data_IF_240610141570
#
_entry.id   IF_240610141570
#
_cell.length_a   1.000
_cell.length_b   1.000
_cell.length_c   1.000
_cell.angle_alpha   90.00
_cell.angle_beta   90.00
_cell.angle_gamma   90.00
#
_symmetry.space_group_name_H-M   'P 1'
#
loop_
_entity.id
_entity.type
_entity.pdbx_description
1 polymer ?
#
# COMPACT_ATOMS: atom_id res chain seq x y z
N UNK A 1 -3.98 -3.04 -33.38
CA UNK A 1 -4.53 -1.92 -33.17
C UNK A 1 -4.49 -0.65 -33.99
N UNK A 2 -5.26 0.74 -34.05
CA UNK A 2 -5.26 1.69 -35.00
C UNK A 2 -4.14 2.08 -35.19
N UNK A 3 -3.31 2.44 -34.84
CA UNK A 3 -2.09 2.83 -35.22
C UNK A 3 -1.20 2.50 -35.98
N UNK A 4 -1.01 1.03 -35.37
CA UNK A 4 -0.29 -0.19 -36.09
C UNK A 4 -1.00 -0.48 -37.41
N UNK A 5 -2.08 -0.20 -38.06
CA UNK A 5 -2.66 -0.08 -39.16
C UNK A 5 -2.45 1.30 -40.12
N UNK A 6 -1.56 2.58 -39.14
CA UNK A 6 -1.16 3.67 -39.78
C UNK A 6 -0.25 4.30 -40.05
N UNK A 7 0.91 3.18 -39.05
CA UNK A 7 2.35 3.69 -38.94
C UNK A 7 3.12 2.02 -38.90
N UNK A 8 4.62 2.13 -39.44
CA UNK A 8 5.08 1.40 -39.34
C UNK A 8 5.98 1.21 -38.13
N UNK A 9 5.70 1.04 -36.85
CA UNK A 9 6.05 1.39 -35.88
C UNK A 9 7.05 0.04 -35.06
N UNK A 10 7.69 -0.90 -36.30
CA UNK A 10 8.61 -1.93 -35.73
C UNK A 10 10.02 -1.34 -35.77
N UNK A 11 10.57 -1.73 -34.48
CA UNK A 11 11.74 -1.27 -33.84
C UNK A 11 11.53 0.83 -33.18
N UNK A 12 10.55 0.61 -32.75
CA UNK A 12 10.56 1.89 -31.66
C UNK A 12 10.19 1.20 -30.51
N UNK A 13 10.71 1.40 -29.31
CA UNK A 13 10.49 1.11 -28.26
C UNK A 13 8.93 2.17 -27.15
N UNK A 14 7.56 1.42 -27.78
CA UNK A 14 6.50 2.21 -27.39
C UNK A 14 5.95 1.05 -26.17
N UNK A 15 5.32 1.70 -25.35
CA UNK A 15 4.91 1.26 -24.43
C UNK A 15 3.31 0.74 -24.58
N UNK A 16 3.06 -0.49 -25.15
CA UNK A 16 1.65 -0.98 -25.54
C UNK A 16 0.79 -0.87 -24.82
N UNK A 17 0.21 -0.03 -23.70
CA UNK A 17 -0.72 0.31 -23.22
C UNK A 17 -0.82 2.16 -23.79
N UNK A 18 -0.13 2.50 -23.37
CA UNK A 18 0.17 4.23 -24.54
C UNK A 18 -0.66 3.88 -25.43
N UNK A 19 -0.47 2.74 -26.36
CA UNK A 19 -0.39 2.61 -28.08
C UNK A 19 -1.83 2.25 -27.68
N UNK A 20 -2.34 1.47 -26.97
CA UNK A 20 -3.64 0.80 -26.83
C UNK A 20 -4.84 1.94 -26.50
N UNK A 21 -4.44 3.10 -25.36
CA UNK A 21 -5.08 4.19 -24.55
C UNK A 21 -4.85 5.43 -25.93
N UNK A 22 -4.20 5.95 -26.46
CA UNK A 22 -4.18 6.77 -27.91
C UNK A 22 -4.74 5.92 -28.59
N UNK A 23 -4.77 4.80 -29.19
CA UNK A 23 -5.71 3.98 -30.48
C UNK A 23 -7.56 4.24 -30.35
N UNK A 24 -7.56 3.61 -28.74
CA UNK A 24 -8.79 3.90 -28.30
C UNK A 24 -9.47 5.50 -27.94
N UNK A 25 -8.81 6.57 -27.69
CA UNK A 25 -9.70 7.89 -27.82
C UNK A 25 -9.24 7.95 -29.16
N UNK A 26 -8.23 7.96 -29.75
CA UNK A 26 -8.45 8.10 -31.32
C UNK A 26 -9.34 7.43 -32.18
N UNK A 27 -10.12 6.51 -31.90
CA UNK A 27 -10.84 5.54 -32.57
C UNK A 27 -12.15 6.04 -32.65
N UNK A 28 -12.39 7.13 -31.32
CA UNK A 28 -13.87 7.64 -31.13
C UNK A 28 -14.32 8.00 -32.02
N UNK A 29 -13.20 9.60 -32.61
CA UNK A 29 -13.33 10.20 -33.28
C UNK A 29 -13.14 10.56 -34.68
N UNK A 30 -13.12 9.30 -35.52
CA UNK A 30 -13.24 9.44 -37.04
C UNK A 30 -14.34 9.69 -37.55
N UNK A 31 -14.27 10.64 -38.38
CA UNK A 31 -15.60 11.14 -38.80
C UNK A 31 -15.68 10.63 -40.33
N UNK A 32 -17.89 10.19 -40.54
CA UNK A 32 -17.60 9.42 -41.80
C UNK A 32 -16.87 9.85 -43.02
N UNK A 33 -16.52 11.31 -43.56
CA UNK A 33 -15.38 11.66 -44.52
C UNK A 33 -13.89 10.88 -44.73
N UNK A 34 -13.65 11.02 -46.08
CA UNK A 34 -11.93 10.53 -45.83
C UNK A 34 -11.36 11.42 -45.37
N UNK A 35 -10.64 10.90 -44.05
CA UNK A 35 -9.77 11.99 -43.23
C UNK A 35 -8.25 11.51 -42.80
N UNK A 36 -7.49 12.03 -42.79
CA UNK A 36 -5.96 12.23 -42.03
C UNK A 36 -5.70 10.26 -41.71
N UNK A 37 -7.05 9.63 -40.84
CA UNK A 37 -6.32 8.16 -40.63
C UNK A 37 -6.58 7.46 -41.79
N UNK A 38 -7.79 7.87 -42.74
CA UNK A 38 -8.05 6.70 -43.74
C UNK A 38 -6.55 7.11 -44.72
N UNK A 39 -6.48 8.14 -44.62
CA UNK A 39 -5.18 8.53 -46.05
C UNK A 39 -4.18 7.64 -45.46
N UNK A 40 -3.65 7.83 -44.43
CA UNK A 40 -2.28 6.89 -43.97
C UNK A 40 -2.82 5.66 -43.62
N UNK A 41 -3.54 4.87 -43.69
CA UNK A 41 -4.16 3.62 -43.84
C UNK A 41 -3.90 3.02 -45.51
N UNK A 42 -4.35 4.16 -46.10
CA UNK A 42 -4.54 3.42 -47.81
C UNK A 42 -3.15 3.90 -48.41
N UNK A 43 -2.17 4.95 -47.70
CA UNK A 43 -0.58 5.26 -47.86
C UNK A 43 0.17 3.60 -47.53
N UNK A 44 -0.56 3.45 -46.44
CA UNK A 44 0.36 1.79 -45.58
C UNK A 44 0.23 0.81 -46.86
N UNK A 45 -1.65 0.39 -46.99
CA UNK A 45 -1.72 -0.30 -47.84
C UNK A 45 -0.90 -0.32 -49.76
N UNK A 46 -0.79 0.64 -49.71
CA UNK A 46 0.14 1.08 -51.33
C UNK A 46 1.17 0.59 -51.02
N UNK A 47 2.03 1.08 -50.34
CA UNK A 47 3.60 0.96 -49.87
C UNK A 47 3.24 -0.57 -49.67
N UNK A 48 2.98 -1.23 -49.21
CA UNK A 48 2.69 -2.86 -48.84
C UNK A 48 2.48 -3.63 -50.42
N UNK A 49 2.24 -3.11 -51.28
CA UNK A 49 1.79 -3.56 -52.90
C UNK A 49 3.23 -2.89 -53.63
N UNK A 50 4.50 -2.83 -52.87
CA UNK A 50 5.49 -2.33 -53.34
C UNK A 50 5.44 -1.08 -54.43
N UNK A 51 4.18 0.13 -54.07
CA UNK A 51 5.19 1.34 -54.59
C UNK A 51 5.58 2.13 -53.82
N UNK A 52 5.87 3.19 -54.88
CA UNK A 52 7.02 3.94 -53.63
C UNK A 52 5.93 5.06 -53.17
N UNK A 53 6.56 5.49 -52.44
CA UNK A 53 6.26 6.53 -51.29
C UNK A 53 5.08 7.77 -52.00
N UNK A 54 5.83 8.35 -52.99
CA UNK A 54 5.54 9.53 -53.68
C UNK A 54 4.21 9.05 -54.39
N UNK A 55 4.36 8.12 -55.50
CA UNK A 55 3.08 7.09 -55.93
C UNK A 55 2.07 7.05 -55.61
N UNK A 56 2.26 6.34 -54.21
CA UNK A 56 1.38 5.67 -53.17
C UNK A 56 0.91 6.74 -52.34
N UNK A 57 0.97 8.04 -51.81
CA UNK A 57 0.83 9.34 -51.62
C UNK A 57 -0.29 9.98 -52.92
N UNK A 58 0.59 10.43 -53.75
CA UNK A 58 -0.37 10.84 -54.89
C UNK A 58 -1.46 10.26 -55.57
N UNK A 59 -1.46 8.63 -55.37
CA UNK A 59 -2.71 7.72 -55.73
C UNK A 59 -3.41 7.76 -54.75
N UNK A 60 -3.07 8.28 -53.30
CA UNK A 60 -4.26 8.03 -52.47
C UNK A 60 -5.38 8.96 -52.34
N UNK A 61 -4.32 10.89 -52.54
CA UNK A 61 -4.43 11.81 -52.96
C UNK A 61 -5.67 11.67 -53.90
N UNK A 62 -5.54 11.37 -55.23
CA UNK A 62 -6.43 10.91 -56.78
C UNK A 62 -7.47 10.16 -55.91
N UNK A 63 -7.29 9.62 -55.12
CA UNK A 63 -9.09 8.35 -54.76
C UNK A 63 -9.81 9.33 -54.04
N UNK A 64 -9.16 10.29 -52.74
CA UNK A 64 -9.86 11.34 -51.83
C UNK A 64 -10.37 12.37 -52.77
N UNK A 65 -10.11 11.94 -53.94
CA UNK A 65 -10.93 13.77 -54.76
C UNK A 65 -11.61 13.06 -55.26
N UNK A 66 -11.75 12.02 -55.73
CA UNK A 66 -13.03 11.41 -56.06
C UNK A 66 -14.30 11.41 -55.21
N UNK A 67 -13.76 11.24 -53.83
CA UNK A 67 -14.95 11.71 -52.82
C UNK A 67 -15.05 12.89 -52.16
N UNK A 68 -15.29 13.73 -53.11
CA UNK A 68 -14.88 15.18 -52.97
C UNK A 68 -13.88 15.52 -51.62
N UNK A 69 -12.82 15.59 -51.19
CA UNK A 69 -11.75 15.53 -50.20
C UNK A 69 -10.74 16.16 -50.57
N UNK A 70 -9.82 16.93 -50.35
CA UNK A 70 -8.58 17.93 -51.26
C UNK A 70 -7.46 17.36 -50.45
N UNK A 71 -6.42 18.08 -50.11
CA UNK A 71 -5.69 18.32 -49.74
C UNK A 71 -5.07 18.81 -48.55
N UNK A 72 -6.29 20.09 -48.31
CA UNK A 72 -6.29 20.98 -47.58
C UNK A 72 -7.32 20.31 -46.63
N UNK A 73 -8.25 19.35 -46.85
CA UNK A 73 -9.37 18.75 -46.30
C UNK A 73 -8.28 17.79 -45.15
N UNK A 74 -7.28 17.26 -46.11
CA UNK A 74 -6.64 15.83 -45.13
C UNK A 74 -5.04 16.72 -44.39
N UNK A 75 -4.67 17.67 -44.71
CA UNK A 75 -4.32 18.64 -43.57
C UNK A 75 -5.06 19.05 -42.43
N UNK A 76 -6.44 19.78 -42.22
CA UNK A 76 -7.04 20.02 -41.25
C UNK A 76 -7.25 18.71 -40.71
N UNK A 77 -7.57 17.92 -41.24
CA UNK A 77 -7.68 16.59 -40.25
C UNK A 77 -6.39 16.30 -39.56
N UNK A 78 -5.50 16.29 -40.62
CA UNK A 78 -3.95 16.26 -39.21
C UNK A 78 -3.89 16.95 -38.78
N UNK A 79 -4.07 17.77 -38.56
CA UNK A 79 -3.93 19.21 -37.07
C UNK A 79 -4.83 18.71 -36.33
N UNK A 80 -6.26 18.14 -36.35
CA UNK A 80 -6.83 17.70 -35.17
C UNK A 80 -6.67 16.24 -35.04
N UNK A 81 -5.99 15.83 -35.70
CA UNK A 81 -5.55 14.91 -35.14
C UNK A 81 -3.97 14.99 -34.21
N UNK A 82 -3.32 15.71 -34.58
CA UNK A 82 -2.06 16.31 -33.25
C UNK A 82 -2.74 17.13 -32.37
N UNK A 83 -3.84 17.72 -32.33
CA UNK A 83 -4.69 18.27 -31.44
C UNK A 83 -5.26 17.28 -30.39
N UNK A 84 -5.73 16.22 -31.02
CA UNK A 84 -6.00 14.89 -30.03
C UNK A 84 -5.21 14.80 -29.50
N UNK A 85 -3.78 14.22 -30.24
CA UNK A 85 -3.03 13.54 -29.41
C UNK A 85 -2.30 14.37 -28.36
N UNK A 86 -2.40 16.27 -28.52
CA UNK A 86 -1.64 16.78 -27.35
C UNK A 86 -2.74 16.93 -26.26
N UNK A 87 -3.90 16.52 -26.64
CA UNK A 87 -5.01 16.56 -25.84
C UNK A 87 -5.15 15.34 -24.60
N UNK A 88 -4.89 14.21 -25.27
CA UNK A 88 -4.46 13.23 -24.74
C UNK A 88 -3.27 12.57 -23.82
N UNK A 89 -2.46 13.06 -24.67
CA UNK A 89 -0.67 13.58 -23.73
C UNK A 89 -1.34 14.38 -22.29
N UNK A 90 -2.15 15.47 -22.37
CA UNK A 90 -2.24 16.40 -21.15
C UNK A 90 -3.08 15.45 -20.34
N UNK A 91 -4.03 14.86 -20.94
CA UNK A 91 -4.93 14.13 -20.00
C UNK A 91 -4.44 13.00 -19.18
N UNK A 92 -3.67 12.44 -19.90
CA UNK A 92 -2.53 11.43 -19.31
C UNK A 92 -1.56 11.93 -17.85
N UNK A 93 -1.10 13.45 -18.75
CA UNK A 93 -0.06 13.89 -17.17
C UNK A 93 -0.75 14.43 -16.24
N UNK A 94 -2.06 15.05 -16.03
CA UNK A 94 -2.77 15.49 -15.19
C UNK A 94 -3.45 14.06 -14.57
N UNK A 95 -3.79 12.93 -15.28
CA UNK A 95 -4.29 11.92 -14.80
C UNK A 95 -2.92 10.96 -13.74
N UNK A 96 -1.98 10.85 -14.64
CA UNK A 96 -0.30 10.63 -13.51
C UNK A 96 0.24 11.57 -12.48
N UNK A 97 -0.21 12.73 -12.43
CA UNK A 97 -0.01 13.91 -11.57
C UNK A 97 -0.84 13.31 -10.22
N UNK A 98 -2.27 13.47 -10.51
CA UNK A 98 -3.46 13.07 -9.51
C UNK A 98 -3.42 11.29 -8.59
N UNK A 99 -2.43 10.95 -9.97
CA UNK A 99 -2.15 9.39 -9.01
C UNK A 99 -1.32 9.32 -8.19
N UNK A 100 -0.13 9.96 -8.68
CA UNK A 100 0.60 10.46 -7.84
C UNK A 100 0.68 10.95 -6.59
N UNK A 101 -0.39 12.08 -6.69
CA UNK A 101 -0.34 12.91 -5.32
C UNK A 101 -1.37 11.84 -4.44
N UNK A 102 -2.22 11.18 -4.98
CA UNK A 102 -2.76 10.08 -4.13
C UNK A 102 -2.32 9.15 -3.56
N UNK A 103 -1.46 8.54 -3.70
CA UNK A 103 -0.42 7.40 -3.11
C UNK A 103 0.34 7.86 -2.69
N UNK A 104 1.06 9.23 -2.49
CA UNK A 104 1.80 9.80 -1.24
C UNK A 104 0.90 10.48 -0.52
N UNK A 105 -0.04 10.70 -0.15
CA UNK A 105 -1.39 11.13 0.71
C UNK A 105 -1.51 9.95 1.23
N UNK A 106 -1.81 8.85 0.67
CA UNK A 106 -2.60 7.65 1.12
C UNK A 106 -1.26 6.95 2.44
N UNK A 107 0.00 7.15 1.67
CA UNK A 107 0.92 6.48 2.85
C UNK A 107 1.14 7.32 3.50
N UNK A 108 1.25 9.26 3.16
CA UNK A 108 0.93 9.92 4.77
C UNK A 108 0.33 9.49 5.84
N UNK A 109 -1.16 9.46 5.27
CA UNK A 109 -2.34 9.24 6.13
C UNK A 109 -2.00 7.72 7.09
N UNK A 110 -1.04 6.90 6.27
CA UNK A 110 -1.03 5.42 6.57
C UNK A 110 -0.31 5.60 8.36
N UNK A 111 0.99 6.51 7.73
CA UNK A 111 2.19 7.18 8.41
C UNK A 111 1.91 7.58 9.54
N UNK A 112 1.17 8.44 9.67
CA UNK A 112 0.55 9.03 10.45
C UNK A 112 -0.31 8.35 11.72
N UNK A 113 -0.99 7.48 11.36
CA UNK A 113 -1.52 6.33 12.03
C UNK A 113 -0.78 5.46 12.46
N UNK A 114 0.76 4.87 11.87
CA UNK A 114 1.59 4.39 12.37
C UNK A 114 2.57 4.60 13.84
N UNK A 115 2.31 6.37 13.44
CA UNK A 115 3.08 6.81 14.28
C UNK A 115 2.55 6.81 15.80
N UNK A 116 0.73 7.42 15.60
CA UNK A 116 0.23 7.66 16.63
C UNK A 116 -0.29 5.88 17.73
N UNK A 117 -0.23 4.48 16.84
CA UNK A 117 -0.27 3.60 17.48
C UNK A 117 1.13 3.12 18.20
N UNK A 118 2.19 3.49 17.55
CA UNK A 118 3.71 3.57 18.80
C UNK A 118 3.64 4.57 19.78
N UNK A 119 3.20 5.36 19.76
CA UNK A 119 3.04 6.48 20.87
C UNK A 119 2.00 5.40 21.87
N UNK A 120 0.51 5.32 21.62
CA UNK A 120 0.27 4.79 22.28
C UNK A 120 0.35 3.13 23.09
N UNK A 121 1.14 2.75 22.24
CA UNK A 121 1.71 1.50 22.67
C UNK A 121 2.94 1.92 23.47
N UNK A 122 3.94 2.98 23.44
CA UNK A 122 5.10 3.46 24.24
C UNK A 122 4.13 3.45 25.62
N UNK A 123 3.13 4.42 25.76
CA UNK A 123 2.39 4.77 27.41
C UNK A 123 1.80 3.28 27.34
N UNK A 124 0.99 2.80 26.82
CA UNK A 124 0.93 1.34 27.80
C UNK A 124 2.16 0.79 28.22
N UNK A 125 3.72 0.48 27.96
CA UNK A 125 4.96 0.37 28.06
C UNK A 125 5.30 0.86 29.37
N UNK A 126 5.02 1.78 29.52
CA UNK A 126 4.93 2.45 30.75
C UNK A 126 4.12 1.96 31.61
N UNK A 127 3.02 2.34 31.45
CA UNK A 127 1.83 1.75 32.62
C UNK A 127 2.20 0.38 33.07
N UNK A 128 2.94 -0.55 32.27
CA UNK A 128 2.73 -2.10 32.57
C UNK A 128 4.36 -1.95 33.20
N UNK A 129 5.16 -1.28 32.99
CA UNK A 129 6.66 -1.24 33.92
C UNK A 129 6.30 -0.49 35.34
N UNK A 130 5.33 0.58 35.84
CA UNK A 130 4.91 0.80 36.91
C UNK A 130 4.09 -0.28 37.62
N UNK A 131 3.24 -0.81 36.86
CA UNK A 131 2.45 -2.26 37.09
C UNK A 131 3.46 -3.48 37.86
N UNK A 132 4.17 -3.50 36.41
CA UNK A 132 4.99 -4.42 37.39
C UNK A 132 6.13 -4.39 38.62
N UNK A 133 6.62 -3.24 38.66
CA UNK A 133 7.41 -2.58 40.20
C UNK A 133 6.52 -2.64 41.22
N UNK A 134 5.19 -2.30 40.77
CA UNK A 134 4.00 -2.12 42.41
C UNK A 134 4.08 -4.05 42.61
N UNK A 135 4.16 -4.75 41.65
CA UNK A 135 3.60 -6.15 41.90
C UNK A 135 5.16 -6.59 42.85
N UNK A 136 6.06 -6.46 42.12
CA UNK A 136 7.39 -6.94 42.51
C UNK A 136 7.83 -6.25 44.12
N UNK A 137 7.28 -4.97 44.53
CA UNK A 137 7.17 -4.54 45.71
C UNK A 137 6.50 -5.12 46.49
N UNK A 138 5.18 -5.42 46.04
CA UNK A 138 4.09 -6.52 47.16
C UNK A 138 4.85 -7.72 47.32
N UNK A 139 5.20 -8.37 46.50
CA UNK A 139 5.84 -9.83 46.21
C UNK A 139 6.84 -9.66 47.52
N UNK A 140 7.77 -8.59 47.56
CA UNK A 140 8.58 -8.69 48.82
C UNK A 140 7.78 -8.26 49.74
N UNK A 141 6.73 -7.74 50.46
CA UNK A 141 6.03 -7.50 51.24
C UNK A 141 5.63 -8.69 51.89
N UNK A 142 4.71 -9.68 50.88
CA UNK A 142 4.08 -10.55 51.08
C UNK A 142 4.99 -11.41 52.01
N UNK A 143 6.07 -12.08 51.07
CA UNK A 143 7.15 -12.25 51.54
C UNK A 143 7.75 -12.39 53.25
N UNK A 144 7.93 -11.11 53.28
CA UNK A 144 8.56 -10.57 54.49
C UNK A 144 7.41 -11.01 55.41
N UNK A 145 6.27 -10.71 55.63
CA UNK A 145 4.74 -11.13 55.89
C UNK A 145 4.57 -12.47 56.40
N UNK A 146 5.17 -13.89 55.20
CA UNK A 146 5.40 -15.10 55.57
C UNK A 146 6.40 -15.24 56.41
N UNK A 147 7.37 -15.06 56.46
CA UNK A 147 8.58 -15.26 57.32
C UNK A 147 8.13 -15.13 58.47
N UNK A 148 7.95 -13.41 58.87
CA UNK A 148 7.65 -13.24 60.04
C UNK A 148 6.92 -14.06 61.13
N UNK A 149 5.50 -14.40 60.17
CA UNK A 149 4.36 -15.18 60.41
C UNK A 149 4.73 -16.60 61.08
N UNK A 150 6.09 -17.14 60.25
CA UNK A 150 6.18 -18.57 60.54
C UNK A 150 7.43 -18.58 61.56
N UNK A 151 8.21 -17.24 61.46
CA UNK A 151 8.96 -17.38 62.72
C UNK A 151 7.67 -17.19 64.03
N UNK A 152 6.66 -16.51 64.05
CA UNK A 152 6.01 -16.50 65.38
C UNK A 152 5.31 -17.45 65.60
N UNK A 153 4.96 -18.43 64.87
CA UNK A 153 4.41 -19.61 65.17
C UNK A 153 5.35 -20.66 65.54
N UNK A 154 6.70 -21.05 64.93
CA UNK A 154 7.17 -21.61 65.70
C UNK A 154 7.73 -21.42 67.19
N UNK A 155 8.02 -20.01 67.27
CA UNK A 155 8.23 -19.39 69.02
C UNK A 155 7.14 -19.50 69.41
N UNK A 156 5.62 -19.71 69.42
CA UNK A 156 4.21 -19.82 70.20
C UNK A 156 4.63 -21.66 70.25
N UNK A 157 4.88 -21.95 69.39
CA UNK A 157 5.10 -23.75 69.81
C UNK A 157 6.03 -24.08 70.13
N UNK A 158 7.43 -23.70 70.43
CA UNK A 158 8.22 -24.15 71.48
C UNK A 158 7.94 -23.49 72.48
N UNK A 159 7.76 -22.08 73.11
CA UNK A 159 7.13 -21.81 74.26
C UNK A 159 5.93 -22.67 75.03
N UNK A 160 5.04 -23.00 74.14
CA UNK A 160 4.05 -24.25 74.37
C UNK A 160 4.49 -25.49 74.84
N UNK A 161 5.21 -26.04 74.14
CA UNK A 161 5.99 -27.59 74.28
C UNK A 161 6.95 -27.17 75.00
N UNK A 162 7.51 -26.15 75.66
CA UNK A 162 8.18 -25.73 77.05
C UNK A 162 7.55 -26.07 78.28
N UNK A 163 6.45 -25.13 78.25
CA UNK A 163 5.50 -25.25 79.07
C UNK A 163 4.57 -26.37 79.38
N UNK A 164 4.63 -26.95 78.78
CA UNK A 164 3.41 -28.25 78.95
C UNK A 164 4.59 -29.51 79.57
N UNK A 165 6.22 -29.04 78.98
CA UNK A 165 7.12 -29.85 80.03
C UNK A 165 7.24 -29.78 80.82
N UNK A 166 7.81 -28.44 81.70
CA UNK A 166 7.77 -28.04 83.00
C UNK A 166 6.53 -28.01 83.84
N UNK A 167 5.73 -28.92 83.35
CA UNK A 167 4.64 -28.55 83.82
C UNK A 167 4.19 -30.66 84.39
N UNK A 168 4.91 -31.00 83.19
CA UNK A 168 4.70 -32.42 83.38
C UNK A 168 5.55 -32.77 84.22
N UNK A 169 7.33 -32.00 84.50
CA UNK A 169 7.95 -32.79 85.26
C UNK A 169 7.84 -32.20 86.53
N UNK A 170 6.83 -31.13 86.85
CA UNK A 170 6.34 -31.01 87.99
C UNK A 170 5.85 -31.81 88.93
N UNK A 171 4.50 -32.26 87.63
CA UNK A 171 3.91 -33.26 88.47
C UNK A 171 4.63 -34.36 88.61
N UNK A 172 5.75 -34.72 88.00
CA UNK A 172 6.31 -36.39 88.35
C UNK A 172 7.65 -35.58 89.41
N UNK A 173 7.87 -34.59 89.45
CA UNK A 173 8.54 -34.28 91.17
C UNK A 173 7.65 -34.59 92.33
N UNK A 174 5.92 -33.88 91.96
CA UNK A 174 5.34 -34.07 93.63
C UNK A 174 4.86 -35.52 93.81
N UNK A 175 4.78 -36.19 92.64
CA UNK A 175 4.68 -37.65 92.68
C UNK A 175 5.57 -38.40 93.21
N UNK A 176 7.03 -38.24 92.84
CA UNK A 176 8.22 -38.63 93.56
C UNK A 176 8.38 -39.00 95.19
N UNK A 177 7.46 -37.28 95.58
CA UNK A 177 7.86 -36.63 96.76
C UNK A 177 6.32 -37.84 97.66
N UNK A 178 5.72 -37.88 96.92
CA UNK A 178 4.72 -38.84 97.75
C UNK A 178 5.04 -40.37 98.04
N UNK A 179 6.17 -41.05 97.51
CA UNK A 179 6.60 -41.89 97.67
C UNK A 179 7.46 -42.33 98.94
#
# INVERSE_FOLDING_TARGET
MLLDQMFELEGIELDQLSIKFLSDGLGTQTGDKFDYIKFRKAIKALKAMNMDHHTAVQSTLATAQTMSVNALDINKSAQKFLELIDSEEHKFNVALQRQSVQKIEEKKIALDESIKKIEESKKRLVELNELILSEEKRQIELRESIERNQSLLLEKNQLFHNSIEKIKNLVKEDLNSLK
#
